data_IF_290296409752
#
_entry.id   IF_290296409752
#
_cell.length_a   1.000
_cell.length_b   1.000
_cell.length_c   1.000
_cell.angle_alpha   90.00
_cell.angle_beta   90.00
_cell.angle_gamma   90.00
#
_symmetry.space_group_name_H-M   'P 1'
#
loop_
_entity.id
_entity.type
_entity.pdbx_description
1 polymer ?
#
# COMPACT_ATOMS: atom_id res chain seq x y z
N UNK A 1 0.03 28.19 -0.05
CA UNK A 1 0.87 28.15 0.13
C UNK A 1 1.26 26.91 -0.57
N UNK A 2 1.67 26.61 -1.33
CA UNK A 2 2.17 25.08 -2.14
C UNK A 2 3.26 25.27 -1.43
N UNK A 3 3.96 24.15 -0.42
CA UNK A 3 4.61 24.02 0.43
C UNK A 3 4.91 22.52 -0.38
N UNK A 4 6.48 23.18 -1.59
CA UNK A 4 7.24 21.62 -1.94
C UNK A 4 6.94 20.30 -1.60
N UNK A 5 5.93 19.83 -1.92
CA UNK A 5 5.68 18.31 -1.34
C UNK A 5 6.50 17.25 -2.44
N UNK A 6 6.52 18.11 -3.95
CA UNK A 6 7.65 16.88 -4.37
C UNK A 6 9.34 17.21 -3.83
N UNK A 7 9.37 17.67 -3.48
CA UNK A 7 11.03 17.83 -3.10
C UNK A 7 11.68 17.22 -1.82
N UNK A 8 10.61 16.49 -1.25
CA UNK A 8 11.40 15.29 -0.17
C UNK A 8 11.21 13.74 -0.53
N UNK A 9 11.14 13.69 -1.92
CA UNK A 9 10.67 12.32 -1.87
C UNK A 9 11.64 11.34 -2.41
N UNK A 10 13.24 12.44 -2.28
CA UNK A 10 14.25 11.93 -2.55
C UNK A 10 15.23 11.61 -1.90
N UNK A 11 14.97 11.41 -0.44
CA UNK A 11 15.99 11.62 0.91
C UNK A 11 16.87 9.95 0.71
N UNK A 12 18.13 9.75 0.87
CA UNK A 12 18.73 8.50 1.20
C UNK A 12 17.87 8.03 2.70
N UNK A 13 17.61 8.34 3.17
CA UNK A 13 17.41 7.98 4.74
C UNK A 13 15.26 7.79 4.37
N UNK A 14 14.68 8.00 3.83
CA UNK A 14 13.14 7.56 2.84
C UNK A 14 13.36 6.41 2.16
N UNK A 15 14.13 6.25 1.11
CA UNK A 15 14.68 5.17 0.44
C UNK A 15 15.00 3.80 1.42
N UNK A 16 16.06 4.36 2.26
CA UNK A 16 16.13 3.11 3.48
C UNK A 16 15.33 2.60 4.07
N UNK A 17 14.29 3.68 4.71
CA UNK A 17 12.88 3.13 5.00
C UNK A 17 11.79 2.26 4.54
N UNK A 18 11.51 2.68 3.40
CA UNK A 18 10.79 2.32 2.73
C UNK A 18 11.59 0.67 2.18
N UNK A 19 12.57 0.23 1.62
CA UNK A 19 13.50 -0.80 2.06
C UNK A 19 13.22 -1.71 2.84
N UNK A 20 13.56 -1.17 4.15
CA UNK A 20 13.41 -1.92 5.16
C UNK A 20 11.79 -2.15 5.35
N UNK A 21 10.71 -1.20 5.05
CA UNK A 21 9.60 -2.01 5.13
C UNK A 21 9.03 -3.22 4.32
N UNK A 22 9.66 -2.75 3.21
CA UNK A 22 9.12 -4.08 2.22
C UNK A 22 10.06 -5.19 2.65
N UNK A 23 11.20 -5.18 3.41
CA UNK A 23 11.89 -6.85 3.92
C UNK A 23 11.05 -7.30 4.75
N UNK A 24 10.13 -5.95 5.65
CA UNK A 24 9.94 -6.75 7.18
C UNK A 24 8.46 -7.72 6.66
N UNK A 25 8.41 -8.91 7.95
CA UNK A 25 7.39 -9.48 7.83
C UNK A 25 6.05 -8.70 8.01
N UNK A 26 5.17 -9.69 6.86
CA UNK A 26 3.56 -9.09 7.05
C UNK A 26 2.76 -9.43 8.60
N UNK A 27 2.87 -10.14 8.61
CA UNK A 27 2.58 -10.26 10.13
C UNK A 27 3.33 -8.55 11.31
N UNK A 28 4.25 -7.89 11.04
CA UNK A 28 5.03 -7.35 11.56
C UNK A 28 4.18 -5.79 11.90
N UNK A 29 4.21 -5.73 12.76
CA UNK A 29 3.40 -4.03 12.83
C UNK A 29 4.56 -2.47 12.71
N UNK A 30 3.97 -1.50 12.06
CA UNK A 30 5.04 -0.58 11.53
C UNK A 30 4.99 0.49 12.42
N UNK A 31 6.52 0.89 12.49
CA UNK A 31 6.67 2.38 13.58
C UNK A 31 6.08 3.55 13.12
N UNK A 32 5.46 4.39 14.25
CA UNK A 32 5.28 5.71 13.38
C UNK A 32 6.16 6.34 12.50
N UNK A 33 7.34 6.38 12.43
CA UNK A 33 8.30 6.77 11.50
C UNK A 33 8.17 6.34 10.21
N UNK A 34 7.95 4.81 10.22
CA UNK A 34 7.28 4.37 8.48
C UNK A 34 6.03 4.48 8.32
N UNK A 35 5.24 4.49 9.40
CA UNK A 35 4.05 4.83 8.81
C UNK A 35 4.16 6.05 7.91
N UNK A 36 4.46 7.34 9.05
CA UNK A 36 4.66 8.91 8.58
C UNK A 36 5.50 8.58 6.84
N UNK A 37 6.16 8.18 6.77
CA UNK A 37 7.23 7.51 5.61
C UNK A 37 6.47 7.61 4.21
N UNK A 38 5.87 6.22 4.91
CA UNK A 38 4.48 5.55 3.88
C UNK A 38 3.32 6.07 3.22
N UNK A 39 2.96 7.12 4.15
CA UNK A 39 1.87 8.26 4.01
C UNK A 39 2.50 9.27 3.15
N UNK A 40 3.77 9.34 3.34
CA UNK A 40 3.61 10.92 2.78
C UNK A 40 4.17 10.56 1.61
N UNK A 41 5.17 9.63 1.54
CA UNK A 41 5.66 9.16 0.11
C UNK A 41 5.08 8.28 -0.68
N UNK A 42 3.56 7.73 -0.45
CA UNK A 42 2.74 6.84 -0.72
C UNK A 42 2.56 7.13 -2.63
N UNK A 43 2.63 8.31 -3.05
CA UNK A 43 2.84 7.94 -4.39
C UNK A 43 3.76 6.81 -5.18
N UNK A 44 4.92 7.31 -4.75
CA UNK A 44 6.22 6.20 -4.97
C UNK A 44 5.98 4.90 -4.77
N UNK A 45 5.64 5.03 -3.63
CA UNK A 45 5.02 3.52 -2.81
C UNK A 45 4.22 2.89 -3.74
N UNK A 46 3.16 3.73 -4.16
CA UNK A 46 2.00 3.04 -5.24
C UNK A 46 2.86 2.27 -6.52
N UNK A 47 4.19 2.37 -7.12
CA UNK A 47 4.96 2.11 -7.68
C UNK A 47 5.37 0.50 -7.63
N UNK A 48 5.32 -0.05 -6.69
CA UNK A 48 5.30 -1.47 -6.14
C UNK A 48 4.72 -2.32 -5.22
N UNK A 49 3.72 -2.76 -6.05
CA UNK A 49 2.45 -3.90 -5.45
C UNK A 49 2.66 -4.24 -4.42
N UNK A 50 3.35 -4.69 -3.85
CA UNK A 50 4.03 -5.49 -2.32
C UNK A 50 4.17 -4.43 -1.00
N UNK A 51 3.96 -2.74 -1.24
CA UNK A 51 4.08 -1.82 -0.59
C UNK A 51 2.65 -1.86 -0.01
N UNK A 52 1.74 -2.55 -1.01
CA UNK A 52 -0.18 -2.11 -0.31
C UNK A 52 -0.03 -2.52 1.25
N UNK A 53 0.12 -3.53 1.27
CA UNK A 53 -0.56 -3.74 2.62
C UNK A 53 0.23 -3.20 3.96
N UNK A 54 2.00 -2.55 3.65
CA UNK A 54 2.07 -1.91 4.61
C UNK A 54 1.45 -0.48 4.61
N UNK A 55 1.63 0.08 3.30
CA UNK A 55 0.33 1.51 3.35
C UNK A 55 -0.32 1.53 3.52
N UNK A 56 -1.54 0.40 3.60
CA UNK A 56 -2.78 0.14 4.38
C UNK A 56 -2.67 0.38 5.46
N UNK A 57 -1.96 0.07 6.29
CA UNK A 57 -1.23 -0.04 7.79
C UNK A 57 -0.52 1.61 8.26
N UNK A 58 -0.51 2.17 7.42
CA UNK A 58 -0.01 3.89 7.87
C UNK A 58 -1.44 4.41 7.59
N UNK A 59 -2.62 3.94 7.31
CA UNK A 59 -3.68 4.77 7.00
C UNK A 59 -4.68 4.87 8.30
N UNK A 60 -4.60 6.29 9.22
CA UNK A 60 -5.66 6.58 9.77
C UNK A 60 -7.33 5.98 9.85
N UNK A 61 -7.59 4.98 9.59
CA UNK A 61 -9.13 4.86 9.01
C UNK A 61 -10.28 5.63 10.43
N UNK A 62 -9.75 6.08 11.20
CA UNK A 62 -10.55 6.87 11.70
C UNK A 62 -11.35 8.51 10.87
N UNK A 63 -9.83 8.66 10.27
CA UNK A 63 -10.03 9.98 9.36
C UNK A 63 -11.04 9.77 7.82
N UNK A 64 -11.88 10.57 8.14
CA UNK A 64 -12.49 10.40 6.44
C UNK A 64 -11.72 10.72 5.22
N UNK A 65 -11.07 12.03 5.32
CA UNK A 65 -10.26 12.08 4.39
C UNK A 65 -9.08 11.27 4.22
N UNK A 66 -8.59 10.91 5.05
CA UNK A 66 -7.74 9.62 4.80
C UNK A 66 -8.13 8.86 4.43
N UNK A 67 -9.21 8.07 4.54
CA UNK A 67 -9.52 7.01 3.90
C UNK A 67 -10.47 7.05 2.43
N UNK A 68 -10.36 8.68 1.89
CA UNK A 68 -11.26 8.61 0.90
C UNK A 68 -9.53 8.85 -0.06
N UNK A 69 -8.51 9.40 0.69
CA UNK A 69 -6.83 9.20 -0.04
C UNK A 69 -6.82 7.71 -0.20
N UNK A 70 -6.43 7.05 0.84
CA UNK A 70 -5.98 5.32 0.67
C UNK A 70 -7.04 5.10 -0.46
N UNK A 71 -8.25 5.20 -0.49
CA UNK A 71 -9.24 4.22 -1.80
C UNK A 71 -8.96 4.88 -2.93
N UNK A 72 -8.71 6.13 -2.55
CA UNK A 72 -7.90 6.77 -4.39
C UNK A 72 -6.59 6.21 -4.70
N UNK A 73 -5.56 5.94 -4.04
CA UNK A 73 -4.36 5.32 -4.17
C UNK A 73 -4.48 3.71 -4.32
N UNK A 74 -5.60 3.32 -4.18
CA UNK A 74 -5.78 1.64 -4.92
C UNK A 74 -5.83 1.54 -5.98
N UNK A 75 -6.50 2.78 -6.76
CA UNK A 75 -6.56 3.05 -8.31
C UNK A 75 -5.16 3.18 -8.98
N UNK A 76 -4.53 4.01 -7.99
CA UNK A 76 -3.14 3.90 -8.84
C UNK A 76 -1.96 3.25 -8.35
N UNK A 77 -2.31 2.65 -7.65
CA UNK A 77 -1.29 1.45 -7.36
C UNK A 77 -1.16 0.42 -8.51
N UNK A 78 0.23 0.41 -8.53
CA UNK A 78 1.29 -0.85 -9.33
C UNK A 78 0.02 -2.19 -9.25
N UNK A 79 0.13 -2.85 -10.60
CA UNK A 79 -1.03 -4.13 -10.70
C UNK A 79 0.29 -5.44 -10.37
N UNK A 80 -0.33 -6.24 -9.71
CA UNK A 80 0.94 -7.79 -8.89
C UNK A 80 0.91 -7.77 -10.41
N UNK A 81 2.41 -8.23 -10.22
CA UNK A 81 2.98 -8.93 -12.19
C UNK A 81 2.13 -10.42 -11.99
N UNK A 82 2.05 -10.38 -12.98
CA UNK A 82 1.72 -12.20 -13.48
C UNK A 82 2.19 -13.28 -12.74
N UNK A 83 1.39 -13.60 -12.07
CA UNK A 83 1.85 -14.63 -11.14
C UNK A 83 1.93 -14.83 -9.39
N UNK A 84 1.81 -13.20 -9.01
CA UNK A 84 2.10 -12.77 -7.77
C UNK A 84 0.72 -12.23 -7.66
N UNK A 85 -0.71 -12.54 -8.39
CA UNK A 85 -1.75 -11.65 -7.24
C UNK A 85 -2.20 -12.65 -6.41
N UNK A 86 -1.57 -13.38 -6.11
CA UNK A 86 -2.00 -14.57 -5.03
C UNK A 86 -1.37 -13.42 -3.67
N UNK A 87 -0.47 -12.38 -3.83
CA UNK A 87 0.05 -11.61 -2.43
C UNK A 87 -1.07 -11.08 -2.06
N UNK A 88 -2.17 -10.31 -3.45
CA UNK A 88 -3.53 -9.74 -2.61
C UNK A 88 -4.64 -10.08 -1.36
N UNK A 89 -3.58 -11.90 -1.46
CA UNK A 89 -4.93 -12.72 0.03
C UNK A 89 -4.50 -12.11 0.85
N UNK A 90 -3.43 -11.55 1.47
CA UNK A 90 -3.17 -10.70 2.44
C UNK A 90 -4.26 -9.44 2.68
N UNK A 91 -4.80 -8.90 1.99
CA UNK A 91 -5.57 -7.91 2.02
C UNK A 91 -6.91 -8.21 2.77
N UNK A 92 -7.31 -9.41 2.34
CA UNK A 92 -8.23 -10.24 3.03
C UNK A 92 -8.74 -10.47 5.07
N UNK A 93 -7.21 -10.22 5.27
CA UNK A 93 -7.00 -10.60 6.87
C UNK A 93 -8.09 -9.16 6.82
N UNK A 94 -8.42 -9.97 8.46
CA UNK A 94 -9.19 -8.99 9.37
C UNK A 94 -8.74 -7.30 10.00
N UNK A 95 -7.43 -7.15 9.58
CA UNK A 95 -6.58 -6.12 9.77
C UNK A 95 -7.00 -4.71 8.69
N UNK A 96 -7.58 -5.73 7.68
CA UNK A 96 -7.92 -4.36 6.53
C UNK A 96 -9.51 -4.71 6.49
N UNK A 97 -10.41 -3.87 6.81
CA UNK A 97 -11.63 -4.26 7.52
C UNK A 97 -12.33 -3.40 6.43
N UNK A 98 -11.69 -2.65 5.49
CA UNK A 98 -12.10 -1.24 4.97
C UNK A 98 -13.00 -2.15 3.36
N UNK A 99 -14.27 -2.19 3.14
CA UNK A 99 -14.72 -2.89 2.03
C UNK A 99 -14.26 -2.49 0.68
N UNK A 100 -13.82 -1.66 0.38
CA UNK A 100 -12.74 -1.43 -0.85
C UNK A 100 -11.47 -1.55 -1.05
N UNK A 101 -10.75 -1.41 0.13
CA UNK A 101 -10.02 -2.35 0.08
C UNK A 101 -9.75 -3.87 0.00
N UNK A 102 -10.86 -4.57 0.52
CA UNK A 102 -11.44 -5.93 0.14
C UNK A 102 -11.93 -6.41 -1.15
N UNK A 103 -12.78 -5.33 -1.75
CA UNK A 103 -13.31 -5.35 -3.20
C UNK A 103 -11.93 -5.38 -3.86
N UNK A 104 -10.51 -4.39 -3.85
CA UNK A 104 -9.65 -4.52 -4.87
C UNK A 104 -8.88 -5.98 -4.32
N UNK A 105 -8.76 -6.37 -3.36
CA UNK A 105 -8.23 -7.62 -3.27
C UNK A 105 -8.81 -8.80 -4.04
N UNK A 106 -10.45 -9.06 -3.88
CA UNK A 106 -10.59 -9.65 -5.04
C UNK A 106 -10.38 -9.38 -6.60
N UNK A 107 -10.46 -8.54 -6.44
CA UNK A 107 -10.52 -8.53 -8.32
C UNK A 107 -8.71 -8.27 -8.81
N UNK A 108 -8.26 -8.55 -7.70
CA UNK A 108 -7.02 -9.14 -8.08
C UNK A 108 -6.93 -10.72 -8.13
N UNK A 109 -7.55 -11.23 -7.21
CA UNK A 109 -7.60 -12.87 -7.08
C UNK A 109 -8.26 -12.96 -8.29
N UNK A 110 -9.45 -12.63 -9.35
CA UNK A 110 -10.37 -13.16 -10.08
C UNK A 110 -9.21 -13.25 -11.30
N UNK A 111 -8.32 -12.49 -11.48
CA UNK A 111 -7.27 -12.02 -12.77
C UNK A 111 -6.70 -13.62 -12.39
N UNK A 112 -6.34 -14.27 -11.31
CA UNK A 112 -5.62 -15.75 -10.89
C UNK A 112 -6.01 -16.91 -12.07
N UNK A 113 -7.57 -16.52 -11.91
CA UNK A 113 -8.35 -17.88 -12.87
C UNK A 113 -8.46 -17.86 -14.13
N UNK A 114 -8.20 -16.38 -14.91
CA UNK A 114 -8.01 -16.65 -16.13
C UNK A 114 -6.11 -16.95 -16.83
N UNK A 115 -5.42 -17.08 -15.66
CA UNK A 115 -4.40 -17.80 -16.17
C UNK A 115 -4.03 -19.26 -15.81
N UNK A 116 -4.78 -19.67 -14.79
CA UNK A 116 -5.12 -21.06 -15.01
C UNK A 116 -6.29 -22.21 -16.29
N UNK A 117 -6.47 -21.72 -16.86
CA UNK A 117 -7.03 -21.94 -18.08
C UNK A 117 -6.95 -22.16 -19.34
#
# INVERSE_FOLDING_TARGET
PLYDKEMVADTPKLKAIIEEVKALDPLHSLSEEQCTVLWDCRAKCAEDPNLLPKFLQSVNWCYPTAVHEARRMLTHWAPYPEGEEANAIELLDIRYSDPVVREYAVSQLDRLDDVLL
#
